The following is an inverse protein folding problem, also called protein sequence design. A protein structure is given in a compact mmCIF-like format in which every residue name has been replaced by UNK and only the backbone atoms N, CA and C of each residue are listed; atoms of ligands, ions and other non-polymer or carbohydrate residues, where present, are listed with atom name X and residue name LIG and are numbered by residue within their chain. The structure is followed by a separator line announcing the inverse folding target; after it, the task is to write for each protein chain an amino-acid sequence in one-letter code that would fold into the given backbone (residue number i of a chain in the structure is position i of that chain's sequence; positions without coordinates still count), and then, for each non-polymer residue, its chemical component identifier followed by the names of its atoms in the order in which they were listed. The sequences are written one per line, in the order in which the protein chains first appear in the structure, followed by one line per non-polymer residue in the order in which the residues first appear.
data_IF_898177025482
#
_entry.id   IF_898177025482
#
_cell.length_a   1.000
_cell.length_b   1.000
_cell.length_c   1.000
_cell.angle_alpha   90.00
_cell.angle_beta   90.00
_cell.angle_gamma   90.00
#
_symmetry.space_group_name_H-M   'P 1'
#
loop_
_entity.id
_entity.type
_entity.pdbx_description
1 polymer ?
#
# COMPACT_ATOMS: atom_id res chain seq x y z
N UNK A 1 7.46 -19.71 12.29
CA UNK A 1 6.25 -19.99 11.85
C UNK A 1 5.52 -18.62 11.55
N UNK A 2 5.26 -17.76 10.86
CA UNK A 2 4.95 -16.21 10.47
C UNK A 2 3.24 -16.76 10.81
N UNK A 3 2.42 -15.98 11.31
CA UNK A 3 0.82 -16.25 11.58
C UNK A 3 0.52 -15.83 10.25
N UNK A 4 -0.38 -16.36 9.45
CA UNK A 4 -1.16 -15.54 8.21
C UNK A 4 -1.32 -14.12 8.81
N UNK A 5 -1.27 -13.35 7.45
CA UNK A 5 -1.74 -11.61 7.67
C UNK A 5 -2.63 -11.55 7.74
N UNK A 6 -3.84 -12.28 7.42
CA UNK A 6 -5.26 -12.03 7.73
C UNK A 6 -5.70 -12.52 9.38
N UNK A 7 -5.01 -13.49 9.65
CA UNK A 7 -5.13 -14.29 11.16
C UNK A 7 -4.56 -12.64 12.50
N UNK A 8 -3.27 -12.40 11.87
CA UNK A 8 -2.46 -11.38 12.40
C UNK A 8 -3.51 -10.18 12.27
N UNK A 9 -3.82 -9.35 11.30
CA UNK A 9 -5.05 -8.76 11.29
C UNK A 9 -5.67 -8.75 12.22
N UNK A 10 -6.66 -9.82 11.86
CA UNK A 10 -7.89 -10.22 12.96
C UNK A 10 -7.43 -10.38 14.61
N UNK A 11 -6.17 -10.85 14.72
CA UNK A 11 -6.08 -10.66 16.34
C UNK A 11 -5.81 -9.33 16.87
N UNK A 12 -5.25 -8.29 15.50
CA UNK A 12 -5.49 -7.17 15.72
C UNK A 12 -6.17 -6.72 16.15
N UNK A 13 -7.64 -6.84 15.35
CA UNK A 13 -8.67 -5.80 15.38
C UNK A 13 -9.47 -6.31 16.52
N UNK A 14 -9.34 -7.49 16.79
CA UNK A 14 -10.22 -7.86 17.83
C UNK A 14 -9.81 -7.93 19.57
N UNK A 15 -8.32 -7.83 19.92
CA UNK A 15 -7.54 -6.95 20.56
C UNK A 15 -7.66 -5.71 20.68
N UNK A 16 -7.68 -4.88 19.52
CA UNK A 16 -8.12 -3.51 19.89
C UNK A 16 -9.45 -3.11 20.03
N UNK A 17 -10.26 -4.05 19.78
CA UNK A 17 -11.92 -3.90 20.03
C UNK A 17 -11.95 -3.80 21.41
N UNK A 18 -11.19 -4.79 22.31
CA UNK A 18 -11.22 -4.89 23.62
C UNK A 18 -10.47 -3.88 24.61
N UNK A 19 -9.77 -3.10 23.89
CA UNK A 19 -8.88 -1.76 24.62
C UNK A 19 -9.82 -0.82 24.32
N UNK A 20 -10.68 -0.61 23.22
CA UNK A 20 -11.64 0.22 23.10
C UNK A 20 -12.53 0.48 23.75
N UNK A 21 -13.35 -0.93 24.12
CA UNK A 21 -14.08 -0.06 25.15
C UNK A 21 -13.83 0.30 26.72
N UNK A 22 -12.18 -0.06 27.14
CA UNK A 22 -11.91 0.01 27.84
C UNK A 22 -11.07 1.56 27.96
N UNK A 23 -10.94 2.42 27.26
CA UNK A 23 -10.43 3.52 26.80
C UNK A 23 -11.30 4.72 27.19
N UNK A 24 -11.20 5.51 27.63
CA UNK A 24 -12.09 6.65 28.31
C UNK A 24 -11.98 7.81 27.30
N UNK A 25 -12.76 7.68 26.31
CA UNK A 25 -12.90 8.95 24.98
C UNK A 25 -13.38 10.03 25.00
N UNK A 26 -13.52 9.97 26.42
CA UNK A 26 -15.06 11.10 27.03
C UNK A 26 -13.77 11.79 27.78
N UNK A 27 -12.90 11.30 28.41
CA UNK A 27 -11.48 12.30 29.26
C UNK A 27 -10.69 13.09 27.84
N UNK A 28 -10.67 14.38 28.23
CA UNK A 28 -10.02 15.62 26.89
C UNK A 28 -8.70 14.90 26.98
N UNK A 29 -8.16 14.46 27.82
CA UNK A 29 -6.54 14.10 27.98
C UNK A 29 -6.46 12.55 26.86
N UNK A 30 -7.07 12.41 27.24
CA UNK A 30 -6.89 10.67 26.75
C UNK A 30 -7.32 10.98 25.43
N UNK A 31 -8.36 12.00 25.06
CA UNK A 31 -8.58 11.86 23.61
C UNK A 31 -7.36 12.51 22.89
N UNK A 32 -7.04 13.70 23.60
CA UNK A 32 -5.67 14.47 22.45
C UNK A 32 -4.29 13.57 22.60
N UNK A 33 -4.00 12.77 23.92
CA UNK A 33 -3.35 11.70 23.73
C UNK A 33 -3.44 10.59 22.06
N UNK A 34 -4.97 10.17 22.29
CA UNK A 34 -5.29 9.49 20.79
C UNK A 34 -5.26 10.44 19.58
N UNK A 35 -5.05 11.37 19.83
CA UNK A 35 -5.03 12.58 18.32
C UNK A 35 -3.60 12.66 17.96
N UNK A 36 -2.86 12.60 19.65
CA UNK A 36 -1.14 13.15 18.97
C UNK A 36 -0.45 12.00 18.43
N UNK A 37 -0.83 10.52 19.10
CA UNK A 37 -0.81 9.19 18.45
C UNK A 37 -0.93 8.81 16.97
N UNK A 38 -2.34 9.39 16.28
CA UNK A 38 -2.48 9.77 15.37
C UNK A 38 -1.75 10.29 14.15
N UNK A 39 -1.63 11.75 14.83
CA UNK A 39 -0.90 12.54 14.27
C UNK A 39 1.11 12.28 13.96
N UNK A 40 1.60 11.64 14.86
CA UNK A 40 3.01 10.98 15.49
C UNK A 40 3.18 10.17 14.02
N UNK A 41 1.80 8.69 14.36
CA UNK A 41 2.08 7.99 13.36
C UNK A 41 2.18 7.94 11.81
N UNK A 42 0.95 9.20 11.69
CA UNK A 42 1.16 9.58 10.02
C UNK A 42 2.36 10.54 9.55
N UNK A 43 3.21 10.71 10.50
CA UNK A 43 4.58 11.62 10.41
C UNK A 43 5.53 10.46 10.00
N UNK A 44 5.01 9.57 11.04
CA UNK A 44 6.25 8.40 10.91
C UNK A 44 6.29 7.60 9.02
N UNK A 45 4.29 7.59 8.95
CA UNK A 45 4.55 7.03 7.64
C UNK A 45 5.14 8.02 6.87
N UNK A 46 4.78 8.90 6.15
CA UNK A 46 5.67 9.95 5.85
C UNK A 46 6.79 10.07 5.49
N UNK A 47 7.25 10.03 6.82
CA UNK A 47 8.57 10.30 6.91
C UNK A 47 9.99 8.88 6.14
N UNK A 48 8.45 8.13 6.42
CA UNK A 48 9.04 6.72 5.19
C UNK A 48 9.20 6.31 4.23
N UNK A 49 7.93 7.01 3.45
CA UNK A 49 7.80 7.33 2.06
C UNK A 49 8.74 8.17 1.21
N UNK A 50 8.90 9.21 2.49
CA UNK A 50 9.75 10.63 1.82
C UNK A 50 11.67 9.53 1.31
N UNK A 51 11.54 8.97 2.56
CA UNK A 51 12.91 8.05 2.96
C UNK A 51 13.22 7.39 1.43
N UNK A 52 11.94 6.26 1.72
CA UNK A 52 11.95 5.58 0.40
C UNK A 52 12.05 6.05 -0.98
N UNK A 53 11.46 7.19 -1.78
CA UNK A 53 11.66 8.36 -2.53
C UNK A 53 12.81 8.25 -2.73
N UNK A 54 13.73 9.15 -1.76
CA UNK A 54 15.07 9.54 -2.04
C UNK A 54 15.50 8.17 -2.25
N UNK A 55 15.47 6.95 -2.01
CA UNK A 55 16.66 5.49 -1.81
C UNK A 55 16.13 5.63 -3.95
N UNK A 56 14.88 5.26 -3.77
CA UNK A 56 14.15 4.63 -5.22
C UNK A 56 15.37 6.13 -6.47
N UNK A 57 15.24 6.98 -5.69
CA UNK A 57 16.16 8.24 -6.80
C UNK A 57 17.47 8.00 -6.61
N UNK A 58 18.29 7.83 -5.36
CA UNK A 58 19.14 7.16 -5.22
C UNK A 58 20.17 6.26 -6.00
N UNK A 59 19.32 5.28 -6.04
CA UNK A 59 19.75 3.58 -6.75
C UNK A 59 19.63 4.00 -8.27
N UNK A 60 18.51 4.42 -8.67
CA UNK A 60 18.54 5.18 -10.03
C UNK A 60 18.22 3.50 -11.16
N UNK A 61 17.61 2.99 -10.40
CA UNK A 61 17.30 1.61 -11.23
C UNK A 61 17.01 1.41 -12.31
N UNK A 62 17.65 1.34 -13.55
CA UNK A 62 17.19 1.53 -15.24
C UNK A 62 16.94 0.24 -15.92
N UNK A 63 16.67 -1.21 -15.12
CA UNK A 63 16.46 -2.49 -15.65
C UNK A 63 15.02 -2.38 -15.80
N UNK A 64 14.95 -2.95 -17.07
CA UNK A 64 13.34 -3.25 -17.61
C UNK A 64 13.19 -3.68 -17.05
N UNK A 65 11.54 -3.65 -16.45
CA UNK A 65 10.38 -4.89 -16.07
C UNK A 65 9.54 -4.96 -16.80
N UNK A 66 9.16 -6.16 -17.25
CA UNK A 66 7.78 -5.88 -18.38
C UNK A 66 6.64 -6.81 -17.58
N UNK A 67 5.54 -6.59 -17.22
CA UNK A 67 4.51 -7.30 -17.01
C UNK A 67 3.38 -6.48 -17.58
N UNK A 68 2.01 -7.66 -17.27
CA UNK A 68 0.71 -7.51 -17.67
C UNK A 68 0.29 -6.87 -16.62
N UNK A 69 -0.68 -5.46 -16.76
CA UNK A 69 -1.48 -5.56 -15.51
C UNK A 69 -2.65 -5.93 -16.37
N UNK A 70 -3.48 -6.26 -14.90
CA UNK A 70 -5.01 -7.17 -15.26
C UNK A 70 -5.72 -6.15 -15.53
N UNK A 71 -6.88 -6.15 -16.05
CA UNK A 71 -7.82 -4.99 -16.13
C UNK A 71 -8.78 -4.83 -15.54
N UNK A 72 -9.09 -3.64 -14.90
CA UNK A 72 -9.64 -3.49 -13.86
C UNK A 72 -11.15 -4.49 -14.00
N UNK A 73 -11.77 -4.70 -12.32
CA UNK A 73 -13.09 -5.70 -12.33
C UNK A 73 -14.06 -5.01 -12.94
N UNK A 74 -14.56 -5.38 -13.94
CA UNK A 74 -16.03 -4.96 -14.61
C UNK A 74 -15.80 -3.35 -15.25
N UNK A 75 -14.38 -3.62 -16.09
CA UNK A 75 -14.19 -2.02 -17.06
C UNK A 75 -14.60 -2.99 -18.90
N UNK A 76 -14.17 -3.78 -18.46
CA UNK A 76 -14.78 -4.84 -20.17
C UNK A 76 -13.07 -4.42 -20.90
N UNK A 77 -12.11 -3.59 -20.20
CA UNK A 77 -10.64 -3.62 -21.03
C UNK A 77 -9.74 -4.98 -20.94
N UNK A 78 -9.10 -4.53 -22.21
CA UNK A 78 -8.37 -5.74 -22.10
C UNK A 78 -6.78 -5.90 -21.32
N UNK A 79 -6.02 -6.44 -20.96
CA UNK A 79 -4.92 -6.47 -19.71
C UNK A 79 -3.81 -5.65 -20.76
N UNK A 80 -3.44 -5.23 -20.17
CA UNK A 80 -2.27 -3.78 -20.48
C UNK A 80 -0.80 -4.22 -20.75
N UNK A 81 -0.39 -4.42 -21.61
CA UNK A 81 1.35 -4.75 -21.27
C UNK A 81 2.06 -3.73 -20.73
N UNK A 82 2.80 -3.44 -20.19
CA UNK A 82 3.54 -2.57 -19.39
C UNK A 82 5.16 -3.10 -19.26
N UNK A 83 5.52 -2.44 -20.73
CA UNK A 83 7.09 -2.21 -20.19
C UNK A 83 7.67 -0.98 -19.79
N UNK A 84 8.32 -1.60 -17.93
CA UNK A 84 8.84 -0.19 -17.56
C UNK A 84 9.61 0.04 -16.93
N UNK A 85 10.79 1.08 -15.91
CA UNK A 85 11.82 0.54 -15.29
C UNK A 85 11.71 0.09 -13.94
N UNK A 86 12.78 -0.49 -13.25
CA UNK A 86 12.42 -1.08 -11.96
C UNK A 86 11.94 0.56 -10.82
N UNK A 87 12.89 1.86 -11.37
CA UNK A 87 13.21 2.74 -10.66
C UNK A 87 11.09 3.47 -11.00
N UNK A 88 10.92 3.62 -12.02
CA UNK A 88 9.90 4.39 -12.93
C UNK A 88 8.38 3.44 -12.22
N UNK A 89 8.37 1.95 -11.63
CA UNK A 89 7.50 1.32 -11.00
C UNK A 89 7.59 1.11 -9.85
N UNK A 90 9.03 1.51 -9.43
CA UNK A 90 8.55 1.82 -7.76
C UNK A 90 8.12 3.42 -6.91
N UNK A 91 8.85 4.18 -7.76
CA UNK A 91 7.86 5.53 -8.25
C UNK A 91 6.36 5.18 -8.33
N UNK A 92 5.86 4.67 -9.52
CA UNK A 92 4.65 4.15 -9.30
C UNK A 92 3.82 4.05 -8.00
N UNK A 93 4.39 3.08 -7.67
CA UNK A 93 4.04 1.96 -6.43
C UNK A 93 3.84 3.13 -5.63
N UNK A 94 4.68 4.03 -4.60
CA UNK A 94 5.20 5.30 -4.08
C UNK A 94 4.15 6.20 -3.94
N UNK A 95 4.22 6.45 -5.16
CA UNK A 95 2.92 7.71 -5.34
C UNK A 95 1.27 6.91 -5.32
N UNK A 96 1.15 5.35 -5.24
CA UNK A 96 0.01 5.21 -4.94
C UNK A 96 -0.46 4.87 -3.41
N UNK A 97 0.87 4.47 -2.70
CA UNK A 97 0.70 4.53 -1.30
C UNK A 97 0.56 5.85 -1.12
N UNK A 98 1.22 6.86 -1.39
CA UNK A 98 1.15 8.52 -0.86
C UNK A 98 -0.60 8.87 -0.94
N UNK A 99 -0.86 8.70 -2.28
CA UNK A 99 -2.81 9.08 -2.63
C UNK A 99 -3.32 8.12 -1.35
N UNK A 100 -3.21 6.98 -1.00
CA UNK A 100 -4.20 6.11 -0.87
C UNK A 100 -3.92 6.67 1.02
N UNK A 101 -2.69 7.08 1.52
CA UNK A 101 -2.66 7.57 2.80
C UNK A 101 -3.53 9.13 2.74
N UNK A 102 -3.00 10.01 2.10
CA UNK A 102 -3.70 11.43 1.58
C UNK A 102 -5.60 10.94 2.03
N UNK A 103 -5.69 10.24 1.20
CA UNK A 103 -7.59 9.63 1.00
C UNK A 103 -7.96 9.06 2.19
N UNK A 104 -6.84 8.17 2.85
CA UNK A 104 -7.24 7.84 4.30
C UNK A 104 -7.26 8.66 5.52
N UNK A 105 -6.31 9.58 5.35
CA UNK A 105 -6.49 11.08 6.40
C UNK A 105 -7.47 11.56 6.08
N UNK A 106 -7.82 12.20 5.06
CA UNK A 106 -9.09 13.15 4.32
C UNK A 106 -10.13 12.43 5.08
N UNK A 107 -10.19 11.35 4.99
CA UNK A 107 -11.51 10.60 5.45
C UNK A 107 -11.42 10.50 6.59
N UNK A 108 -10.59 10.08 7.67
CA UNK A 108 -10.42 10.52 8.97
C UNK A 108 -10.05 11.71 9.42
N UNK A 109 -9.87 12.93 9.06
CA UNK A 109 -10.40 14.26 9.23
C UNK A 109 -11.56 14.51 9.52
N UNK A 110 -12.43 14.20 8.19
CA UNK A 110 -13.81 14.27 8.16
C UNK A 110 -14.81 13.49 9.09
N UNK A 111 -14.46 12.18 9.32
CA UNK A 111 -14.83 11.10 10.41
C UNK A 111 -14.65 11.55 11.83
N UNK A 112 -13.42 12.81 12.20
CA UNK A 112 -12.79 12.68 13.69
C UNK A 112 -14.01 14.11 13.97
N UNK A 113 -13.46 15.31 13.02
CA UNK A 113 -13.74 16.52 13.09
C UNK A 113 -15.72 16.70 12.92
N UNK A 114 -15.77 16.20 11.92
CA UNK A 114 -17.02 16.64 11.28
C UNK A 114 -18.54 15.73 12.03
N UNK A 115 -18.13 14.17 12.33
CA UNK A 115 -18.88 13.10 12.58
C UNK A 115 -18.50 13.01 14.25
N UNK A 116 -17.23 13.26 14.97
CA UNK A 116 -16.88 13.37 16.26
C UNK A 116 -16.49 12.05 16.23
N UNK A 117 -16.40 10.63 15.45
CA UNK A 117 -16.36 9.41 15.43
C UNK A 117 -14.85 9.43 15.76
N UNK A 118 -14.50 9.25 17.25
CA UNK A 118 -13.24 8.76 17.77
C UNK A 118 -12.96 7.32 17.80
N UNK A 119 -13.68 6.59 17.67
CA UNK A 119 -13.28 5.09 17.93
C UNK A 119 -12.39 4.69 17.08
N UNK A 120 -12.54 4.87 15.54
CA UNK A 120 -11.28 4.74 14.78
C UNK A 120 -9.99 5.10 14.78
N UNK A 121 -9.75 6.16 15.62
CA UNK A 121 -8.84 6.87 15.77
C UNK A 121 -7.26 6.36 16.20
N UNK A 122 -7.54 5.27 17.39
CA UNK A 122 -7.11 4.23 17.75
C UNK A 122 -6.20 3.31 16.76
N UNK A 123 -7.13 2.76 15.98
CA UNK A 123 -7.29 1.65 15.04
C UNK A 123 -6.07 2.10 13.68
N UNK A 124 -6.53 3.13 13.59
CA UNK A 124 -6.02 4.10 12.12
C UNK A 124 -4.94 4.58 12.86
N UNK A 125 -4.29 4.98 14.02
CA UNK A 125 -3.02 4.66 14.12
C UNK A 125 -2.37 3.87 14.27
N UNK A 126 -2.32 2.77 14.01
CA UNK A 126 -1.57 1.58 14.19
C UNK A 126 -1.61 0.70 12.62
N UNK A 127 -2.51 0.26 12.37
CA UNK A 127 -2.82 -0.57 11.21
C UNK A 127 -1.92 0.07 10.29
N UNK A 128 -2.06 1.64 9.47
CA UNK A 128 -1.46 1.91 8.74
C UNK A 128 0.37 1.64 8.91
N UNK A 129 0.39 2.39 9.90
CA UNK A 129 1.56 2.22 10.25
C UNK A 129 2.15 0.97 10.31
N UNK A 130 1.69 -0.49 10.69
CA UNK A 130 2.45 -1.77 10.58
C UNK A 130 2.22 -1.74 9.20
N UNK A 131 1.41 -1.30 8.60
CA UNK A 131 1.22 -1.77 7.02
C UNK A 131 2.29 -0.88 6.10
N UNK A 132 2.76 0.11 6.48
CA UNK A 132 3.66 0.81 6.16
C UNK A 132 5.62 -0.08 6.28
N UNK A 133 5.60 -0.42 7.25
CA UNK A 133 7.07 -1.11 7.42
C UNK A 133 6.64 -2.36 6.81
N UNK A 134 5.73 -3.20 6.74
CA UNK A 134 5.07 -4.62 6.22
C UNK A 134 5.02 -4.45 4.59
N UNK A 135 5.13 -3.03 4.02
CA UNK A 135 5.26 -2.71 2.58
C UNK A 135 6.67 -3.39 2.02
N UNK A 136 6.43 -3.80 0.34
CA UNK A 136 7.24 -4.37 -0.07
C UNK A 136 8.37 -3.24 -0.39
N UNK A 137 8.17 -1.98 -1.00
CA UNK A 137 9.14 -0.77 -0.68
C UNK A 137 10.02 -0.53 0.27
N UNK A 138 9.21 -0.49 1.52
CA UNK A 138 10.03 -0.45 2.66
C UNK A 138 11.19 -1.54 2.84
N UNK A 139 10.52 -2.42 2.82
CA UNK A 139 11.49 -3.76 3.22
C UNK A 139 12.64 -3.63 1.80
N UNK A 140 12.43 -3.44 0.93
CA UNK A 140 13.64 -3.33 -0.40
C UNK A 140 13.74 -1.85 -0.08
N UNK A 141 13.63 -0.92 0.14
CA UNK A 141 15.06 0.35 0.45
C UNK A 141 14.96 0.60 1.64
N UNK A 142 14.42 0.39 2.60
CA UNK A 142 14.94 0.39 4.01
C UNK A 142 15.55 -0.15 5.15
N UNK A 143 14.50 -1.60 4.50
CA UNK A 143 15.28 -3.11 5.13
C UNK A 143 16.37 -3.72 4.75
N UNK A 144 16.75 -3.15 3.23
CA UNK A 144 17.62 -3.74 2.45
C UNK A 144 17.54 -4.99 1.92
N UNK A 145 16.23 -5.75 1.91
CA UNK A 145 15.64 -7.30 1.53
C UNK A 145 16.31 -6.80 -0.02
N UNK A 146 16.45 -8.16 -0.70
CA UNK A 146 16.79 -8.75 -1.74
C UNK A 146 15.60 -8.37 -2.47
N UNK A 147 15.64 -8.38 -3.96
CA UNK A 147 13.99 -8.15 -4.54
C UNK A 147 14.22 -9.58 -5.47
N UNK A 148 14.20 -10.24 -4.70
CA UNK A 148 13.58 -11.87 -5.33
C UNK A 148 12.35 -12.63 -4.33
N UNK A 149 11.78 -13.76 -5.25
CA UNK A 149 10.60 -14.51 -4.73
C UNK A 149 9.26 -12.93 -4.63
N UNK A 150 8.91 -13.06 -3.42
CA UNK A 150 7.78 -12.38 -3.37
C UNK A 150 7.86 -10.95 -3.31
N UNK A 151 9.50 -10.26 -3.14
CA UNK A 151 9.92 -9.08 -3.74
C UNK A 151 10.34 -9.09 -4.81
N UNK A 152 10.09 -9.56 -5.47
CA UNK A 152 10.50 -9.58 -7.29
C UNK A 152 9.55 -8.71 -7.89
N UNK A 153 9.57 -7.62 -8.41
CA UNK A 153 9.01 -6.82 -9.50
C UNK A 153 8.56 -7.49 -10.40
N UNK A 154 6.86 -7.48 -11.08
CA UNK A 154 6.25 -6.52 -10.17
C UNK A 154 6.03 -7.18 -9.22
N UNK A 155 5.39 -6.22 -8.33
CA UNK A 155 5.22 -6.81 -6.91
C UNK A 155 4.03 -7.91 -6.66
N UNK A 156 3.69 -9.06 -6.79
CA UNK A 156 2.00 -9.23 -5.99
C UNK A 156 1.36 -8.53 -5.41
N UNK A 157 0.32 -8.58 -5.89
CA UNK A 157 -1.07 -7.72 -5.02
C UNK A 157 -1.03 -8.36 -4.04
N UNK A 158 -0.74 -7.42 -2.00
CA UNK A 158 -1.12 -8.62 -1.49
C UNK A 158 -2.59 -8.01 -1.23
N UNK A 159 -3.45 -9.54 -1.08
CA UNK A 159 -4.32 -9.40 -1.20
C UNK A 159 -5.08 -9.22 0.26
N UNK A 160 -4.80 -8.43 0.93
CA UNK A 160 -5.07 -7.46 2.19
C UNK A 160 -6.85 -7.59 1.76
N UNK A 161 -7.78 -6.72 3.12
CA UNK A 161 -8.65 -6.47 2.97
C UNK A 161 -9.07 -5.70 1.86
N UNK A 162 -8.27 -4.13 2.05
CA UNK A 162 -7.99 -3.55 0.93
C UNK A 162 -8.11 -3.65 -0.80
N UNK A 163 -7.27 -4.94 -1.04
CA UNK A 163 -6.85 -5.54 -2.40
C UNK A 163 -8.08 -6.26 -2.38
N UNK A 164 -8.85 -7.06 -1.75
CA UNK A 164 -10.64 -8.00 -1.57
C UNK A 164 -11.68 -6.80 -1.89
N UNK A 165 -11.20 -5.53 -2.04
CA UNK A 165 -12.10 -4.71 -1.99
C UNK A 165 -12.17 -3.83 -3.67
N UNK A 166 -10.53 -3.88 -4.03
CA UNK A 166 -10.18 -3.46 -5.48
C UNK A 166 -9.73 -4.64 -6.53
N UNK A 167 -9.76 -5.59 -6.17
CA UNK A 167 -10.20 -6.83 -7.35
C UNK A 167 -8.69 -6.92 -7.81
N UNK A 168 -8.34 -8.55 -8.05
CA UNK A 168 -8.08 -9.36 -9.28
C UNK A 168 -5.73 -9.38 -8.72
N UNK A 169 -5.83 -10.54 -8.79
CA UNK A 169 -4.51 -10.92 -9.00
C UNK A 169 -3.94 -10.69 -10.26
N UNK A 170 -2.46 -9.39 -9.89
CA UNK A 170 -1.83 -9.30 -11.09
C UNK A 170 -0.77 -11.05 -11.66
N UNK A 171 -1.09 -11.22 -12.97
CA UNK A 171 -0.45 -12.03 -13.59
C UNK A 171 0.55 -11.95 -13.68
N UNK A 172 1.87 -12.90 -13.87
CA UNK A 172 2.93 -12.60 -14.00
C UNK A 172 4.04 -13.69 -15.44
N UNK A 173 3.18 -14.79 -15.70
CA UNK A 173 3.53 -16.04 -16.17
C UNK A 173 4.13 -15.81 -17.48
N UNK A 174 4.80 -16.42 -17.77
CA UNK A 174 5.81 -16.10 -19.00
C UNK A 174 4.70 -15.94 -20.83
N UNK A 175 3.89 -17.29 -20.62
CA UNK A 175 2.92 -17.50 -21.29
C UNK A 175 1.87 -15.97 -21.46
N UNK A 176 1.53 -15.60 -20.88
CA UNK A 176 0.25 -14.68 -20.72
C UNK A 176 0.78 -13.35 -20.94
N UNK A 177 2.30 -13.39 -20.21
CA UNK A 177 3.17 -12.03 -21.06
C UNK A 177 3.51 -11.97 -22.96
N UNK A 178 3.66 -13.13 -23.43
CA UNK A 178 4.15 -13.55 -24.64
C UNK A 178 3.13 -13.32 -25.03
N UNK A 179 1.64 -14.12 -25.04
CA UNK A 179 0.86 -13.94 -25.46
C UNK A 179 0.03 -12.42 -25.59
N UNK A 180 0.31 -11.56 -24.46
CA UNK A 180 -0.48 -10.31 -24.74
C UNK A 180 1.39 -9.11 -25.80
N UNK A 181 2.01 -9.53 -25.92
CA UNK A 181 3.20 -8.94 -26.13
C UNK A 181 2.91 -9.20 -27.82
N UNK A 182 2.28 -10.30 -28.54
CA UNK A 182 2.20 -10.84 -29.65
C UNK A 182 0.77 -10.49 -29.79
N UNK A 183 -0.07 -10.17 -29.20
CA UNK A 183 -1.48 -9.56 -29.65
C UNK A 183 -1.52 -7.86 -29.65
N UNK A 184 -0.46 -7.44 -29.00
CA UNK A 184 -0.18 -5.88 -29.65
C UNK A 184 0.37 -5.34 -31.08
N UNK A 185 -0.37 -5.28 -31.87
CA UNK A 185 -0.01 -4.51 -32.97
C UNK A 185 0.77 -3.38 -32.91
N UNK A 186 1.84 -3.02 -33.80
CA UNK A 186 3.17 -2.11 -33.42
C UNK A 186 2.87 -0.86 -33.16
N UNK A 187 3.32 -0.05 -32.30
CA UNK A 187 3.52 1.54 -31.72
C UNK A 187 2.66 2.32 -32.57
N UNK A 188 2.22 3.15 -31.67
CA UNK A 188 2.08 4.21 -31.50
C UNK A 188 2.23 5.19 -30.15
N UNK A 189 3.38 5.64 -30.45
CA UNK A 189 3.95 7.32 -30.11
C UNK A 189 3.38 8.51 -29.35
N UNK A 190 4.34 8.81 -28.28
CA UNK A 190 3.45 9.73 -27.75
C UNK A 190 2.63 10.87 -28.25
N UNK A 191 1.98 11.34 -27.37
CA UNK A 191 1.51 13.14 -27.15
C UNK A 191 0.93 13.14 -25.83
#
# INVERSE_FOLDING_TARGET
MALNPQVTNLIIILGFMQISKKVPFDDPNVLNGVRALYILSNVIIASIYFYVQAQINKKNDMTVVKYVEPAPMGSGEEPKFVATTVKAYDQQQLKALFKAQLMGVGMMAFMHLYMKYTNPLLIQSIIPLKGAFEGNLVKIHVLGHPATGDLQRPFKTSGGLMGAMQGGEIKTDKKSVEAAERAGRGGVKDE
#
